data_IF_742870276589
#
_entry.id   IF_742870276589
#
_cell.length_a   1.000
_cell.length_b   1.000
_cell.length_c   1.000
_cell.angle_alpha   90.00
_cell.angle_beta   90.00
_cell.angle_gamma   90.00
#
_symmetry.space_group_name_H-M   'P 1'
#
loop_
_entity.id
_entity.type
_entity.pdbx_description
1 polymer ?
#
# COMPACT_ATOMS: atom_id res chain seq x y z
N UNK A 1 -6.02 -22.15 -42.52
CA UNK A 1 -5.84 -22.81 -40.90
C UNK A 1 -4.34 -22.50 -40.18
N UNK A 2 -4.70 -21.36 -39.92
CA UNK A 2 -3.69 -20.75 -38.24
C UNK A 2 -3.69 -21.70 -37.61
N UNK A 3 -1.83 -22.29 -37.01
CA UNK A 3 -2.18 -23.27 -35.87
C UNK A 3 -2.65 -23.17 -34.62
N UNK A 4 -3.13 -23.80 -34.07
CA UNK A 4 -3.74 -23.37 -33.06
C UNK A 4 -3.34 -23.18 -31.65
N UNK A 5 -3.82 -21.80 -31.00
CA UNK A 5 -3.00 -21.26 -30.16
C UNK A 5 -2.37 -21.96 -29.13
N UNK A 6 -0.97 -22.52 -28.98
CA UNK A 6 -0.41 -23.12 -27.62
C UNK A 6 0.29 -22.37 -26.61
N UNK A 7 -1.17 -21.73 -26.03
CA UNK A 7 -0.64 -21.42 -24.85
C UNK A 7 -0.91 -22.83 -24.15
N UNK A 8 0.42 -23.17 -23.35
CA UNK A 8 0.61 -24.27 -22.53
C UNK A 8 -0.42 -23.59 -21.13
N UNK A 9 -1.06 -24.64 -20.77
CA UNK A 9 -1.76 -24.95 -19.65
C UNK A 9 -0.61 -24.58 -18.63
N UNK A 10 0.56 -24.29 -18.61
CA UNK A 10 1.68 -24.19 -17.40
C UNK A 10 1.87 -22.07 -17.32
N UNK A 11 0.78 -21.62 -17.40
CA UNK A 11 0.90 -19.99 -17.64
C UNK A 11 0.55 -19.67 -15.61
N UNK A 12 -0.45 -20.98 -15.17
CA UNK A 12 -0.39 -20.64 -13.60
C UNK A 12 0.61 -21.10 -12.59
N UNK A 13 1.35 -19.79 -11.67
CA UNK A 13 2.43 -19.50 -10.57
C UNK A 13 1.74 -20.66 -9.69
N UNK A 14 2.15 -21.95 -9.53
CA UNK A 14 2.50 -22.67 -8.58
C UNK A 14 2.78 -22.28 -7.27
N UNK A 15 2.26 -22.05 -6.08
CA UNK A 15 3.10 -21.89 -4.34
C UNK A 15 4.11 -22.79 -3.84
N UNK A 16 5.31 -22.91 -3.41
CA UNK A 16 6.09 -23.22 -2.87
C UNK A 16 5.51 -23.88 -1.73
N UNK A 17 4.81 -23.34 -1.19
CA UNK A 17 4.25 -23.91 -0.05
C UNK A 17 2.61 -24.64 0.18
N UNK A 18 2.36 -25.41 0.91
CA UNK A 18 0.86 -25.99 1.19
C UNK A 18 0.14 -25.00 1.43
N UNK A 19 0.33 -24.28 2.34
CA UNK A 19 -0.66 -22.99 2.81
C UNK A 19 -0.97 -22.12 1.72
N UNK A 20 -0.16 -22.24 0.59
CA UNK A 20 -0.56 -21.51 -0.93
C UNK A 20 0.49 -20.20 -0.63
N UNK A 21 1.57 -20.08 0.15
CA UNK A 21 2.24 -19.20 0.20
C UNK A 21 3.82 -19.40 -0.40
N UNK A 22 4.92 -18.57 -1.10
CA UNK A 22 5.88 -19.02 -1.39
C UNK A 22 6.64 -17.36 -1.99
N UNK A 23 7.47 -18.33 -2.65
CA UNK A 23 8.74 -17.09 -3.49
C UNK A 23 8.79 -16.76 -4.61
N UNK A 24 9.05 -15.50 -4.89
CA UNK A 24 9.15 -15.73 -6.53
C UNK A 24 10.16 -14.57 -6.69
N UNK A 25 10.98 -14.43 -8.18
CA UNK A 25 12.03 -13.33 -8.22
C UNK A 25 11.63 -12.23 -8.56
N UNK A 26 12.11 -11.35 -8.32
CA UNK A 26 11.13 -10.18 -9.49
C UNK A 26 12.46 -9.50 -10.07
N UNK A 27 12.12 -9.43 -11.08
CA UNK A 27 13.08 -8.39 -12.24
C UNK A 27 12.15 -7.29 -12.42
N UNK A 28 12.49 -6.42 -10.93
CA UNK A 28 12.19 -5.08 -10.92
C UNK A 28 13.17 -4.27 -11.69
N UNK A 29 13.24 -3.46 -13.19
CA UNK A 29 13.86 -2.98 -13.55
C UNK A 29 14.32 -1.79 -12.98
N UNK A 30 14.21 -1.39 -11.82
CA UNK A 30 14.90 -0.43 -10.81
C UNK A 30 14.96 -1.19 -9.40
N UNK A 31 16.03 -1.10 -8.97
CA UNK A 31 16.85 -0.99 -7.60
C UNK A 31 16.08 -2.35 -6.96
N UNK A 32 16.50 -3.40 -6.81
CA UNK A 32 18.06 -4.24 -6.11
C UNK A 32 18.32 -5.39 -7.13
N UNK A 33 18.87 -6.34 -7.69
CA UNK A 33 19.41 -7.25 -8.00
C UNK A 33 19.49 -8.28 -6.72
N UNK A 34 18.66 -8.95 -6.99
CA UNK A 34 18.59 -10.06 -5.42
C UNK A 34 17.28 -10.15 -4.40
N UNK A 35 16.40 -9.34 -4.61
CA UNK A 35 15.42 -8.99 -4.09
C UNK A 35 14.37 -10.34 -4.72
N UNK A 36 14.24 -11.31 -3.13
CA UNK A 36 12.90 -12.05 -3.04
C UNK A 36 11.41 -11.50 -2.71
N UNK A 37 10.24 -11.56 -3.22
CA UNK A 37 9.52 -11.21 -2.85
C UNK A 37 8.49 -12.82 -2.15
N UNK A 38 8.20 -12.44 -0.91
CA UNK A 38 7.52 -13.48 -0.39
C UNK A 38 5.99 -13.01 -0.61
N UNK A 39 5.18 -13.94 -0.96
CA UNK A 39 3.82 -13.45 -1.24
C UNK A 39 2.85 -14.48 -0.18
N UNK A 40 1.25 -14.32 -0.05
CA UNK A 40 0.83 -15.29 1.01
C UNK A 40 -0.59 -15.08 0.64
N UNK A 41 -1.32 -16.14 0.85
CA UNK A 41 -2.82 -16.19 0.75
C UNK A 41 -2.88 -15.74 1.98
N UNK A 42 -4.04 -14.32 2.04
CA UNK A 42 -4.72 -13.84 3.39
C UNK A 42 -5.71 -14.79 3.49
N UNK A 43 -6.37 -14.54 4.78
CA UNK A 43 -7.25 -14.59 5.13
C UNK A 43 -8.40 -14.16 4.24
N UNK A 44 -9.45 -14.98 4.17
CA UNK A 44 -10.91 -14.09 3.61
C UNK A 44 -10.90 -12.72 3.94
N UNK A 45 -11.11 -11.76 3.01
CA UNK A 45 -11.49 -10.28 2.99
C UNK A 45 -12.50 -9.96 4.44
N UNK A 46 -13.39 -10.62 4.61
CA UNK A 46 -14.02 -10.34 5.97
C UNK A 46 -12.85 -10.18 7.11
N UNK A 47 -12.60 -11.45 7.25
CA UNK A 47 -11.24 -11.67 8.40
C UNK A 47 -10.45 -10.85 8.63
N UNK A 48 -9.94 -10.79 7.47
CA UNK A 48 -8.69 -9.34 7.05
C UNK A 48 -9.09 -8.27 7.66
N UNK A 49 -10.38 -7.70 7.23
CA UNK A 49 -10.93 -6.53 7.40
C UNK A 49 -10.87 -6.56 9.22
N UNK A 50 -11.32 -7.96 10.06
CA UNK A 50 -11.50 -7.73 11.30
C UNK A 50 -10.06 -7.57 12.15
N UNK A 51 -9.04 -8.18 11.26
CA UNK A 51 -8.04 -8.43 12.21
C UNK A 51 -6.95 -7.04 11.81
N UNK A 52 -7.49 -5.86 10.93
CA UNK A 52 -6.70 -4.82 10.26
C UNK A 52 -6.60 -4.02 11.95
N UNK A 53 -5.50 -3.29 11.66
CA UNK A 53 -5.15 -1.88 12.82
C UNK A 53 -6.26 -1.27 11.70
N UNK A 54 -7.12 0.15 12.90
CA UNK A 54 -7.81 0.74 12.29
C UNK A 54 -7.33 1.92 11.47
N UNK A 55 -6.25 2.36 11.87
CA UNK A 55 -5.17 3.20 11.08
C UNK A 55 -3.69 2.41 11.16
N UNK A 56 -3.22 3.36 9.96
CA UNK A 56 -2.12 3.07 9.27
C UNK A 56 -1.36 4.65 9.34
N UNK A 57 -0.30 4.37 10.17
CA UNK A 57 0.75 5.43 10.20
C UNK A 57 1.60 5.93 8.65
N UNK A 58 1.83 6.21 7.68
CA UNK A 58 2.28 6.48 6.36
C UNK A 58 3.38 7.33 6.86
N UNK A 59 4.50 7.23 6.37
CA UNK A 59 5.90 8.28 6.67
C UNK A 59 6.50 8.74 5.02
N UNK A 60 5.70 9.82 4.66
CA UNK A 60 6.89 10.16 3.17
C UNK A 60 8.05 11.06 4.03
N UNK A 61 9.27 10.91 3.11
CA UNK A 61 10.05 11.85 3.14
C UNK A 61 10.48 12.76 1.96
N UNK A 62 10.37 14.10 2.06
CA UNK A 62 10.90 15.10 0.75
C UNK A 62 12.43 14.95 0.33
N UNK A 63 12.23 13.95 -0.58
CA UNK A 63 14.02 14.10 -1.22
C UNK A 63 14.01 15.27 -2.45
N UNK A 64 14.42 16.57 -1.78
CA UNK A 64 14.80 17.47 -2.68
C UNK A 64 16.34 18.22 -2.56
N UNK A 65 16.86 18.60 -3.69
CA UNK A 65 18.00 19.72 -3.51
C UNK A 65 18.02 21.53 -3.30
N UNK A 66 16.50 21.43 -3.36
CA UNK A 66 15.88 22.93 -2.83
C UNK A 66 15.39 22.75 -1.49
N UNK A 67 15.00 22.30 -0.98
CA UNK A 67 14.30 21.66 0.45
C UNK A 67 15.12 21.13 1.14
N UNK A 68 14.91 21.77 2.75
CA UNK A 68 15.77 20.79 4.07
C UNK A 68 14.93 19.41 3.75
N UNK A 69 15.43 17.66 3.87
CA UNK A 69 14.85 16.96 3.83
C UNK A 69 13.61 17.05 5.23
N UNK A 70 12.66 16.53 5.14
CA UNK A 70 11.80 16.15 6.22
C UNK A 70 10.96 14.95 6.01
N UNK A 71 9.83 14.98 6.96
CA UNK A 71 9.55 13.60 7.37
C UNK A 71 7.91 14.08 7.01
N UNK A 72 7.00 13.38 6.70
CA UNK A 72 5.64 14.07 6.79
C UNK A 72 5.26 12.68 7.25
N UNK A 73 4.07 12.58 8.42
CA UNK A 73 3.33 11.79 8.96
C UNK A 73 2.14 11.73 8.43
N UNK A 74 1.63 11.22 7.92
CA UNK A 74 -0.09 11.09 7.70
C UNK A 74 -0.66 9.75 8.32
N UNK A 75 -1.78 9.66 8.77
CA UNK A 75 -2.63 8.89 9.79
C UNK A 75 -4.00 8.18 9.22
N UNK A 76 -3.64 7.53 8.04
CA UNK A 76 -4.43 6.72 7.19
C UNK A 76 -5.53 6.04 7.82
N UNK A 77 -6.60 5.41 7.54
CA UNK A 77 -7.65 4.80 7.70
C UNK A 77 -7.13 3.70 6.52
N UNK A 78 -7.80 2.55 7.80
CA UNK A 78 -7.08 1.43 6.63
C UNK A 78 -7.96 1.10 5.66
N UNK A 79 -9.51 1.54 5.57
CA UNK A 79 -10.34 1.52 4.16
C UNK A 79 -9.81 2.37 3.39
N UNK A 80 -8.88 3.22 3.53
CA UNK A 80 -8.37 4.51 2.64
C UNK A 80 -6.64 4.13 2.70
N UNK A 81 -6.50 3.19 3.31
CA UNK A 81 -4.64 2.78 2.70
C UNK A 81 -4.49 2.59 1.13
N UNK A 82 -5.03 1.63 0.49
CA UNK A 82 -4.64 1.63 -0.51
C UNK A 82 -4.73 2.77 -1.73
N UNK A 83 -5.68 3.20 -1.61
CA UNK A 83 -6.16 4.53 -2.59
C UNK A 83 -5.34 5.49 -2.00
N UNK A 84 -4.56 6.11 -0.70
CA UNK A 84 -3.75 7.12 -0.62
C UNK A 84 -2.10 6.72 -1.00
N UNK A 85 -2.01 5.36 -1.05
CA UNK A 85 -0.60 5.02 -1.34
C UNK A 85 -0.44 4.71 -2.56
N UNK A 86 -1.19 4.98 -3.68
CA UNK A 86 -1.74 4.58 -4.73
C UNK A 86 -1.57 5.81 -5.35
N UNK A 87 -1.75 7.24 -4.46
CA UNK A 87 -2.21 8.01 -4.68
C UNK A 87 -1.11 9.01 -4.88
N UNK A 88 0.09 8.56 -3.75
CA UNK A 88 1.11 8.85 -3.38
C UNK A 88 2.27 8.17 -4.46
N UNK A 89 2.46 7.40 -4.78
CA UNK A 89 3.37 6.85 -5.77
C UNK A 89 2.59 7.30 -6.87
N UNK A 90 1.65 7.84 -7.40
CA UNK A 90 1.72 8.03 -8.34
C UNK A 90 1.51 9.78 -8.74
N UNK A 91 1.11 10.53 -7.79
CA UNK A 91 1.23 12.29 -7.61
C UNK A 91 2.29 12.95 -6.65
N UNK A 92 3.08 11.97 -5.85
CA UNK A 92 3.75 12.96 -4.56
C UNK A 92 4.75 13.46 -4.84
N UNK A 93 5.58 13.47 -6.30
CA UNK A 93 6.25 14.52 -6.67
C UNK A 93 8.16 14.21 -6.06
N UNK A 94 8.43 15.25 -5.17
CA UNK A 94 9.12 14.79 -4.65
C UNK A 94 9.16 14.28 -3.40
N UNK A 95 7.91 13.68 -3.09
CA UNK A 95 7.62 13.23 -1.64
C UNK A 95 8.10 11.47 -1.76
N UNK A 96 8.66 11.20 -1.27
CA UNK A 96 9.22 9.77 -1.65
C UNK A 96 8.22 8.69 -0.18
N UNK A 97 7.14 7.77 -0.28
CA UNK A 97 7.08 7.15 0.39
C UNK A 97 8.52 6.08 1.41
N UNK A 98 7.97 6.38 2.80
CA UNK A 98 9.80 6.16 3.50
C UNK A 98 9.24 4.86 4.15
N UNK A 99 8.36 4.38 5.13
CA UNK A 99 6.99 3.17 5.61
C UNK A 99 6.02 3.46 5.89
N UNK A 100 4.86 2.53 6.13
CA UNK A 100 4.18 1.95 6.48
C UNK A 100 3.86 1.18 7.53
N UNK A 101 3.42 1.55 9.11
CA UNK A 101 3.10 0.78 10.23
C UNK A 101 1.84 0.96 10.29
N UNK A 102 1.21 -0.58 11.09
CA UNK A 102 0.18 -0.20 12.33
C UNK A 102 0.39 1.14 13.35
N UNK A 103 -1.23 1.85 12.87
CA UNK A 103 -1.06 2.64 14.01
C UNK A 103 -2.77 2.83 14.90
N UNK A 104 -2.30 1.85 16.45
CA UNK A 104 -3.63 1.77 16.96
C UNK A 104 -4.27 2.53 17.80
N UNK A 105 -3.25 3.94 17.80
CA UNK A 105 -3.38 4.77 19.00
C UNK A 105 -3.13 6.35 18.07
N UNK A 106 -3.92 6.57 16.83
CA UNK A 106 -3.34 7.81 15.61
C UNK A 106 -3.71 9.04 17.03
N UNK A 107 -3.07 10.40 16.99
CA UNK A 107 -3.29 11.26 17.33
C UNK A 107 -4.46 12.08 17.29
N UNK A 108 -5.19 12.47 18.06
CA UNK A 108 -6.77 12.99 18.04
C UNK A 108 -6.75 14.01 16.57
N UNK A 109 -5.78 15.21 16.41
CA UNK A 109 -6.31 16.29 15.33
C UNK A 109 -5.83 15.21 14.10
N UNK A 110 -5.94 13.99 13.96
CA UNK A 110 -5.79 13.05 12.74
C UNK A 110 -7.15 12.99 11.90
N UNK A 111 -8.03 12.55 13.56
CA UNK A 111 -9.57 12.23 13.39
C UNK A 111 -10.46 13.18 11.90
N UNK A 112 -11.36 12.74 10.96
CA UNK A 112 -11.31 13.81 10.09
C UNK A 112 -12.50 15.45 11.15
N UNK A 113 -11.78 16.42 10.83
CA UNK A 113 -12.48 17.19 11.26
C UNK A 113 -14.35 17.35 10.46
N UNK A 114 -15.27 16.89 11.47
CA UNK A 114 -16.76 16.69 11.38
C UNK A 114 -17.01 18.30 11.46
N UNK A 115 -17.49 18.98 10.21
CA UNK A 115 -17.88 19.91 9.87
C UNK A 115 -19.63 19.65 10.15
N UNK A 116 -19.68 20.32 11.22
CA UNK A 116 -21.03 20.02 11.58
C UNK A 116 -21.15 21.44 10.77
N UNK A 117 -22.31 21.45 10.22
CA UNK A 117 -23.25 22.40 9.29
C UNK A 117 -23.62 23.45 9.92
N UNK A 118 -22.59 24.84 9.75
CA UNK A 118 -23.06 25.87 10.52
C UNK A 118 -24.27 26.35 9.55
N UNK A 119 -25.26 26.51 9.80
CA UNK A 119 -26.90 27.17 9.58
C UNK A 119 -25.94 28.32 8.65
N UNK A 120 -27.26 28.21 7.23
CA UNK A 120 -27.48 29.40 7.11
C UNK A 120 -28.44 30.10 8.16
N UNK A 121 -27.73 30.64 8.62
CA UNK A 121 -28.17 32.02 9.25
C UNK A 121 -28.17 33.18 8.28
N UNK A 122 -29.45 34.16 8.24
CA UNK A 122 -29.83 35.36 7.12
C UNK A 122 -28.91 36.32 7.09
#
# INVERSE_FOLDING_TARGET
MAPADQWSEDRLWIPDNADGSGWAEVDWSSVIRGSRYHYRHAELLGEAAELRPAYYRVVTRLESARLSPHENSYFVKSDQLCDFLAEVALTAGAEVLWHVEPCPAPPTESQPITRNETSAEE
#
